data_IF_600386564216
#
_entry.id   IF_600386564216
#
_cell.length_a   1.000
_cell.length_b   1.000
_cell.length_c   1.000
_cell.angle_alpha   90.00
_cell.angle_beta   90.00
_cell.angle_gamma   90.00
#
_symmetry.space_group_name_H-M   'P 1'
#
loop_
_entity.id
_entity.type
_entity.pdbx_description
1 polymer ?
#
# COMPACT_ATOMS: atom_id res chain seq x y z
N UNK A 1 10.12 34.85 32.06
CA UNK A 1 11.44 34.75 31.37
C UNK A 1 11.60 33.15 31.71
N UNK A 2 11.48 32.79 32.57
CA UNK A 2 11.52 31.13 33.68
C UNK A 2 10.85 29.89 32.94
N UNK A 3 9.30 30.72 32.51
CA UNK A 3 8.71 29.67 31.96
C UNK A 3 8.85 29.61 30.34
N UNK A 4 9.13 30.55 29.86
CA UNK A 4 9.47 30.43 28.23
C UNK A 4 10.58 29.35 28.50
N UNK A 5 11.79 29.33 29.24
CA UNK A 5 12.48 28.91 28.95
C UNK A 5 12.55 26.79 29.01
N UNK A 6 11.49 26.92 30.40
CA UNK A 6 10.38 25.53 30.60
C UNK A 6 10.13 24.99 29.25
N UNK A 7 9.61 25.70 28.92
CA UNK A 7 8.47 25.37 27.38
C UNK A 7 9.33 24.53 26.25
N UNK A 8 10.37 25.73 26.32
CA UNK A 8 11.41 25.57 25.06
C UNK A 8 12.27 24.03 25.21
N UNK A 9 12.21 23.40 26.30
CA UNK A 9 13.25 22.43 26.80
C UNK A 9 12.19 21.13 26.70
N UNK A 10 10.58 21.57 26.97
CA UNK A 10 9.83 20.45 27.08
C UNK A 10 9.62 20.10 25.39
N UNK A 11 9.45 20.93 24.63
CA UNK A 11 9.15 20.92 23.13
C UNK A 11 10.82 20.33 22.62
N UNK A 12 11.82 20.71 22.89
CA UNK A 12 13.00 19.85 22.43
C UNK A 12 13.29 18.73 23.01
N UNK A 13 12.92 18.27 23.89
CA UNK A 13 12.92 16.91 24.18
C UNK A 13 11.81 15.91 23.69
N UNK A 14 11.16 16.53 23.63
CA UNK A 14 9.89 15.71 22.86
C UNK A 14 10.60 15.31 21.34
N UNK A 15 10.68 16.60 20.57
CA UNK A 15 11.51 16.15 19.09
C UNK A 15 12.65 15.36 18.72
N UNK A 16 13.34 15.34 20.58
CA UNK A 16 14.59 14.64 20.30
C UNK A 16 13.92 13.03 20.69
N UNK A 17 13.08 12.52 21.39
CA UNK A 17 12.38 11.26 21.89
C UNK A 17 11.46 10.79 20.67
N UNK A 18 11.27 11.39 19.29
CA UNK A 18 10.05 10.90 18.22
C UNK A 18 11.29 10.99 17.41
N UNK A 19 12.69 11.76 17.01
CA UNK A 19 13.37 11.56 16.35
C UNK A 19 14.46 10.69 16.46
N UNK A 20 14.60 10.01 17.97
CA UNK A 20 15.09 8.60 18.05
C UNK A 20 14.38 7.29 17.69
N UNK A 21 12.55 7.25 17.88
CA UNK A 21 11.98 6.42 18.06
C UNK A 21 11.96 5.89 16.20
N UNK A 22 11.97 6.70 15.10
CA UNK A 22 12.30 6.38 13.74
C UNK A 22 13.00 6.41 13.83
N UNK A 23 14.30 6.19 14.13
CA UNK A 23 16.20 5.50 13.66
C UNK A 23 15.87 3.71 14.13
N UNK A 24 14.80 3.73 14.88
CA UNK A 24 15.45 2.04 15.82
C UNK A 24 14.36 1.09 14.56
N UNK A 25 13.37 1.83 13.67
CA UNK A 25 12.26 1.24 13.04
C UNK A 25 13.31 0.76 11.61
N UNK A 26 14.37 0.34 11.76
CA UNK A 26 14.80 -0.49 10.58
C UNK A 26 14.01 -1.65 10.00
N UNK A 27 13.18 -1.72 9.19
CA UNK A 27 12.69 -3.05 8.55
C UNK A 27 13.78 -3.84 8.46
N UNK A 28 12.91 -5.17 9.32
CA UNK A 28 13.83 -6.11 8.98
C UNK A 28 14.14 -6.42 7.67
N UNK A 29 14.67 -6.90 7.04
CA UNK A 29 15.13 -7.58 5.53
C UNK A 29 14.30 -8.50 5.69
N UNK A 30 12.79 -8.62 4.78
CA UNK A 30 12.22 -10.24 4.89
C UNK A 30 13.20 -10.89 3.59
N UNK A 31 13.68 -12.01 4.24
CA UNK A 31 14.68 -12.72 3.36
C UNK A 31 13.46 -13.79 2.65
N UNK A 32 13.52 -14.08 1.42
CA UNK A 32 13.39 -15.02 1.06
C UNK A 32 12.57 -16.24 0.92
N UNK A 33 11.10 -16.84 1.03
CA UNK A 33 10.21 -17.23 1.55
C UNK A 33 9.29 -17.50 0.14
N UNK A 34 9.37 -18.66 -0.72
CA UNK A 34 9.24 -18.47 -1.96
C UNK A 34 7.74 -19.74 -1.68
N UNK A 35 7.64 -19.62 -0.43
CA UNK A 35 5.80 -20.19 0.00
C UNK A 35 5.23 -19.64 0.75
N UNK A 36 4.87 -18.37 0.74
CA UNK A 36 4.40 -17.01 1.51
C UNK A 36 2.67 -17.76 1.96
N UNK A 37 2.91 -18.45 3.08
CA UNK A 37 1.33 -18.47 3.59
C UNK A 37 0.94 -16.82 3.61
N UNK A 38 0.19 -16.73 3.17
CA UNK A 38 -0.90 -15.65 2.75
C UNK A 38 -0.85 -15.83 4.27
N UNK A 39 -0.50 -14.05 5.05
CA UNK A 39 -0.61 -13.67 6.38
C UNK A 39 -2.04 -13.47 6.30
N UNK A 40 -2.83 -14.49 6.94
CA UNK A 40 -4.12 -13.62 6.86
C UNK A 40 -4.31 -12.61 8.08
N UNK A 41 -3.79 -12.20 8.30
CA UNK A 41 -3.75 -10.44 8.94
C UNK A 41 -3.63 -9.74 7.92
N UNK A 42 -3.15 -9.96 6.85
CA UNK A 42 -2.98 -9.37 5.56
C UNK A 42 -4.05 -9.14 5.01
N UNK A 43 -4.57 -10.26 4.79
CA UNK A 43 -5.97 -10.28 3.82
C UNK A 43 -6.84 -9.49 4.67
N UNK A 44 -6.94 -9.52 5.98
CA UNK A 44 -8.09 -8.95 7.11
C UNK A 44 -8.38 -7.63 6.84
N UNK A 45 -6.54 -6.86 6.74
CA UNK A 45 -6.42 -5.37 6.73
C UNK A 45 -6.53 -5.15 4.84
N UNK A 46 -6.46 -5.75 3.98
CA UNK A 46 -6.92 -5.14 2.70
C UNK A 46 -8.35 -4.64 2.06
N UNK A 47 -7.62 -3.49 1.62
CA UNK A 47 -8.71 -2.56 1.12
C UNK A 47 -8.71 -2.63 -0.53
N UNK A 48 -9.44 -3.10 -1.37
CA UNK A 48 -9.41 -3.61 -2.62
C UNK A 48 -9.78 -2.68 -3.33
N UNK A 49 -9.05 -2.45 -4.53
CA UNK A 49 -8.88 -1.35 -5.37
C UNK A 49 -9.96 -1.67 -6.68
N UNK A 50 -9.47 -2.97 -7.16
CA UNK A 50 -10.13 -3.35 -8.06
C UNK A 50 -10.30 -4.69 -8.43
N UNK A 51 -11.48 -5.63 -8.83
CA UNK A 51 -11.86 -6.97 -8.76
C UNK A 51 -12.41 -7.37 -10.02
N UNK A 52 -11.73 -8.35 -11.01
CA UNK A 52 -12.47 -8.91 -12.18
C UNK A 52 -12.23 -10.40 -12.04
N UNK A 53 -13.60 -10.67 -11.85
CA UNK A 53 -14.57 -11.78 -11.85
C UNK A 53 -14.35 -12.38 -13.15
N UNK A 54 -14.01 -13.75 -13.25
CA UNK A 54 -13.82 -14.40 -14.61
C UNK A 54 -14.92 -15.66 -14.31
N UNK A 55 -14.88 -16.25 -15.12
CA UNK A 55 -15.83 -17.69 -15.62
C UNK A 55 -15.78 -18.41 -17.30
N UNK A 56 -14.88 -19.34 -16.94
CA UNK A 56 -14.65 -20.63 -18.46
C UNK A 56 -15.39 -21.07 -18.75
N UNK A 57 -16.13 -21.66 -19.36
CA UNK A 57 -16.99 -21.72 -19.80
C UNK A 57 -17.08 -22.94 -21.12
N UNK A 58 -16.86 -23.06 -22.13
CA UNK A 58 -16.59 -23.55 -23.20
C UNK A 58 -15.46 -23.12 -24.15
N UNK A 59 -14.72 -23.68 -25.19
CA UNK A 59 -13.44 -23.39 -25.75
C UNK A 59 -13.30 -23.27 -27.34
N UNK A 60 -13.19 -21.97 -27.51
CA UNK A 60 -12.19 -22.24 -29.34
C UNK A 60 -10.95 -21.74 -28.60
N UNK A 61 -9.90 -22.45 -28.03
CA UNK A 61 -8.05 -21.69 -27.74
C UNK A 61 -8.95 -21.42 -26.33
N UNK A 62 -8.05 -22.38 -25.37
CA UNK A 62 -7.82 -22.43 -24.00
C UNK A 62 -7.19 -21.55 -22.84
N UNK A 63 -6.84 -20.63 -24.01
CA UNK A 63 -5.72 -18.86 -23.72
C UNK A 63 -6.96 -17.83 -23.37
N UNK A 64 -7.05 -17.56 -22.26
CA UNK A 64 -7.90 -16.39 -22.02
C UNK A 64 -7.03 -14.91 -21.37
N UNK A 65 -7.11 -14.42 -22.07
CA UNK A 65 -6.01 -12.78 -22.39
C UNK A 65 -7.13 -11.56 -21.30
N UNK A 66 -6.48 -11.17 -20.01
CA UNK A 66 -6.95 -10.29 -19.05
C UNK A 66 -6.34 -9.39 -19.36
N UNK A 67 -6.44 -8.12 -20.25
CA UNK A 67 -6.06 -7.03 -19.77
C UNK A 67 -5.75 -6.15 -18.38
N UNK A 68 -4.97 -6.37 -17.89
CA UNK A 68 -4.32 -5.79 -16.31
C UNK A 68 -3.59 -4.52 -16.27
N UNK A 69 -3.24 -4.24 -17.36
CA UNK A 69 -2.11 -3.12 -17.31
C UNK A 69 -2.97 -1.75 -16.92
N UNK A 70 -4.28 -1.41 -17.86
CA UNK A 70 -5.21 -0.23 -17.58
C UNK A 70 -5.43 -0.25 -15.99
N UNK A 71 -5.56 -1.47 -15.52
CA UNK A 71 -5.96 -1.35 -13.86
C UNK A 71 -4.88 -1.15 -12.83
N UNK A 72 -3.59 -1.35 -13.23
CA UNK A 72 -2.24 -1.16 -12.65
C UNK A 72 -2.36 0.62 -12.48
N UNK A 73 -2.51 1.15 -13.80
CA UNK A 73 -1.87 2.92 -14.08
C UNK A 73 -2.38 3.60 -12.83
N UNK A 74 -3.76 3.11 -12.71
CA UNK A 74 -4.43 4.26 -11.76
C UNK A 74 -4.04 4.35 -10.16
N UNK A 75 -3.06 3.01 -10.05
CA UNK A 75 -2.90 3.12 -8.79
C UNK A 75 -1.51 3.91 -8.48
N UNK A 76 -1.45 4.95 -7.47
CA UNK A 76 -0.10 5.51 -7.02
C UNK A 76 0.57 5.34 -5.47
N UNK A 77 -0.14 4.16 -4.93
CA UNK A 77 0.30 3.53 -3.57
C UNK A 77 1.78 2.62 -3.44
N UNK A 78 2.60 2.82 -2.80
CA UNK A 78 3.64 2.35 -2.64
C UNK A 78 3.26 0.71 -2.27
N UNK A 79 2.42 0.06 -1.81
CA UNK A 79 2.26 -1.34 -1.67
C UNK A 79 1.10 -2.10 -1.95
N UNK A 80 1.16 -2.45 -3.33
CA UNK A 80 0.19 -3.55 -3.76
C UNK A 80 0.23 -4.77 -3.83
N UNK A 81 -0.77 -5.62 -3.80
CA UNK A 81 -0.71 -6.88 -4.10
C UNK A 81 -2.13 -6.97 -5.10
N UNK A 82 -1.37 -8.53 -6.00
CA UNK A 82 -2.74 -8.94 -6.64
C UNK A 82 -3.05 -10.78 -5.85
N UNK A 83 -3.84 -10.85 -5.79
CA UNK A 83 -4.30 -12.30 -5.86
C UNK A 83 -5.29 -12.59 -6.38
N UNK A 84 -4.76 -13.97 -7.32
CA UNK A 84 -5.98 -14.60 -7.89
C UNK A 84 -6.20 -15.58 -7.60
N UNK A 85 -7.30 -15.80 -7.39
CA UNK A 85 -8.28 -17.10 -6.89
C UNK A 85 -8.95 -18.03 -7.78
N UNK A 86 -9.08 -19.12 -7.58
CA UNK A 86 -9.68 -19.88 -9.17
C UNK A 86 -10.06 -21.36 -8.51
N UNK A 87 -10.91 -21.86 -8.73
CA UNK A 87 -11.95 -22.66 -8.53
C UNK A 87 -10.72 -24.14 -8.27
N UNK A 88 -10.08 -24.52 -9.78
CA UNK A 88 -9.23 -24.98 -10.35
C UNK A 88 -8.16 -24.59 -10.53
N UNK A 89 -6.64 -25.55 -10.67
CA UNK A 89 -5.61 -25.58 -10.92
C UNK A 89 -5.63 -24.27 -12.22
N UNK A 90 -5.06 -23.57 -12.52
CA UNK A 90 -4.77 -22.87 -13.36
C UNK A 90 -2.83 -22.37 -13.48
N UNK A 91 -2.48 -22.24 -15.10
CA UNK A 91 -1.56 -21.78 -15.51
C UNK A 91 -1.62 -20.08 -15.92
N UNK A 92 -0.79 -19.28 -15.49
CA UNK A 92 -0.81 -17.81 -15.46
C UNK A 92 0.47 -17.60 -16.31
N UNK A 93 0.13 -16.62 -17.35
CA UNK A 93 1.48 -16.18 -18.31
C UNK A 93 1.32 -14.54 -18.52
N UNK A 94 1.84 -13.79 -17.57
CA UNK A 94 1.49 -11.93 -17.99
C UNK A 94 2.71 -11.98 -19.48
N UNK A 95 2.30 -11.37 -19.65
CA UNK A 95 2.84 -10.71 -21.24
C UNK A 95 2.59 -9.13 -21.78
N UNK A 96 3.30 -8.72 -22.95
CA UNK A 96 3.20 -6.98 -23.31
C UNK A 96 3.65 -6.99 -24.49
N UNK A 97 3.59 -6.13 -25.74
CA UNK A 97 3.81 -6.26 -26.72
C UNK A 97 4.09 -7.99 -27.33
N UNK A 98 3.56 -8.59 -27.20
CA UNK A 98 4.33 -10.27 -27.67
C UNK A 98 5.14 -10.89 -26.68
N UNK A 99 5.45 -10.07 -25.54
CA UNK A 99 6.78 -10.66 -25.04
C UNK A 99 6.37 -10.89 -23.34
N UNK A 100 6.76 -12.22 -23.22
CA UNK A 100 6.10 -12.60 -21.92
C UNK A 100 7.18 -12.83 -20.68
N UNK A 101 6.73 -12.84 -19.91
CA UNK A 101 7.56 -12.13 -18.24
C UNK A 101 8.06 -13.43 -18.14
N UNK A 102 9.15 -13.99 -17.92
CA UNK A 102 9.56 -15.29 -17.54
C UNK A 102 9.60 -15.20 -16.09
N UNK A 103 9.80 -14.63 -15.37
CA UNK A 103 10.02 -14.43 -14.03
C UNK A 103 9.31 -14.44 -12.86
N UNK A 104 7.67 -14.54 -13.31
CA UNK A 104 6.26 -14.36 -13.14
C UNK A 104 6.58 -16.31 -12.67
N UNK A 105 5.64 -16.48 -11.13
CA UNK A 105 5.43 -18.03 -10.71
C UNK A 105 4.19 -18.73 -11.96
N UNK A 106 4.59 -19.58 -12.60
CA UNK A 106 3.88 -19.50 -14.16
C UNK A 106 3.00 -20.95 -13.69
N UNK A 107 2.24 -21.80 -12.75
CA UNK A 107 1.80 -22.82 -12.67
C UNK A 107 0.95 -22.70 -10.68
N UNK A 108 -0.30 -22.66 -10.79
CA UNK A 108 -0.87 -22.48 -9.79
C UNK A 108 -2.49 -23.35 -9.40
N UNK A 109 -1.97 -23.67 -8.11
CA UNK A 109 -3.30 -24.75 -7.36
C UNK A 109 -4.52 -24.10 -7.59
N UNK A 110 -4.52 -23.25 -6.83
CA UNK A 110 -5.83 -22.50 -6.59
C UNK A 110 -5.50 -20.77 -6.09
N UNK A 111 -4.84 -20.37 -5.88
CA UNK A 111 -4.42 -18.77 -5.51
C UNK A 111 -2.80 -18.79 -5.56
N UNK A 112 -2.73 -17.76 -6.27
CA UNK A 112 -1.54 -16.69 -6.63
C UNK A 112 -1.64 -15.56 -5.79
N UNK A 113 -0.60 -15.56 -4.93
CA UNK A 113 -0.39 -14.01 -4.29
C UNK A 113 0.73 -13.43 -5.24
N UNK A 114 0.33 -12.55 -5.33
CA UNK A 114 2.07 -11.80 -6.15
C UNK A 114 2.13 -10.55 -4.90
N UNK A 115 3.15 -10.65 -5.08
CA UNK A 115 3.42 -9.08 -3.38
C UNK A 115 4.06 -8.17 -3.61
N UNK A 116 4.59 -7.18 -3.09
CA UNK A 116 4.73 -5.57 -3.71
C UNK A 116 5.87 -5.71 -4.80
N UNK A 117 6.96 -6.58 -4.70
CA UNK A 117 8.16 -6.55 -5.39
C UNK A 117 7.59 -7.09 -7.27
N UNK A 118 6.61 -8.04 -6.67
CA UNK A 118 6.22 -8.61 -8.26
C UNK A 118 5.06 -7.56 -8.98
N UNK A 119 4.41 -6.72 -8.38
CA UNK A 119 3.37 -5.85 -8.79
C UNK A 119 4.40 -4.52 -8.83
N UNK A 120 6.01 -4.62 -8.39
CA UNK A 120 6.67 -3.33 -9.05
C UNK A 120 6.80 -3.95 -10.18
N UNK A 121 7.42 -4.90 -10.68
CA UNK A 121 8.53 -5.93 -11.82
C UNK A 121 6.97 -5.16 -13.02
N UNK A 122 5.68 -5.60 -12.77
CA UNK A 122 4.40 -5.74 -13.67
C UNK A 122 4.13 -3.64 -13.81
N UNK A 123 4.26 -2.97 -12.77
CA UNK A 123 4.19 -1.67 -13.07
C UNK A 123 5.29 -0.87 -14.04
N UNK A 124 6.29 -1.50 -13.69
CA UNK A 124 7.90 -0.88 -14.67
C UNK A 124 7.72 -1.78 -15.92
N UNK A 125 7.01 -2.89 -16.29
CA UNK A 125 6.92 -3.81 -17.78
C UNK A 125 5.97 -2.57 -18.49
N UNK A 126 4.78 -2.49 -17.85
CA UNK A 126 3.52 -1.34 -18.27
C UNK A 126 4.47 -0.12 -18.93
N UNK A 127 5.65 0.55 -18.01
CA UNK A 127 5.86 1.65 -18.78
C UNK A 127 7.02 1.51 -19.89
N UNK A 128 7.21 0.02 -20.49
CA UNK A 128 8.12 -0.46 -21.77
C UNK A 128 6.76 0.05 -23.21
N UNK A 129 7.94 1.19 -24.25
CA UNK A 129 7.17 0.90 -25.51
C UNK A 129 7.07 0.08 -26.31
N UNK A 130 6.16 -0.04 -26.79
CA UNK A 130 5.59 -0.86 -27.76
C UNK A 130 5.96 -0.81 -28.95
N UNK A 131 5.79 -1.35 -30.49
CA UNK A 131 6.13 -1.04 -31.50
C UNK A 131 4.71 -0.23 -32.11
N UNK A 132 3.83 -0.95 -31.47
CA UNK A 132 2.34 -0.43 -31.59
C UNK A 132 1.90 0.37 -30.17
N UNK A 133 2.04 1.83 -30.32
CA UNK A 133 1.48 2.95 -29.22
C UNK A 133 -0.12 1.89 -28.67
N UNK A 134 -0.91 1.37 -29.31
CA UNK A 134 -2.16 1.16 -28.75
C UNK A 134 -1.97 0.23 -27.73
N UNK A 135 -1.12 -0.61 -27.82
CA UNK A 135 -0.49 -2.05 -26.72
C UNK A 135 0.40 -1.00 -25.69
N UNK A 136 1.00 0.11 -25.43
CA UNK A 136 1.79 0.90 -24.52
C UNK A 136 1.56 0.40 -23.13
N UNK A 137 -0.40 0.77 -23.04
CA UNK A 137 -1.17 0.47 -21.97
C UNK A 137 -1.43 -1.06 -21.20
N UNK A 138 -0.83 -1.77 -21.64
CA UNK A 138 -1.63 -3.16 -21.79
C UNK A 138 -0.36 -4.03 -21.85
N UNK A 139 -0.99 -4.91 -20.35
CA UNK A 139 -0.38 -6.19 -19.86
C UNK A 139 -1.90 -6.92 -19.60
N UNK A 140 -0.98 -7.90 -20.45
CA UNK A 140 -2.30 -9.39 -20.36
C UNK A 140 -1.89 -10.45 -19.30
N UNK A 141 -2.79 -11.00 -18.73
CA UNK A 141 -2.53 -11.74 -18.01
C UNK A 141 -3.71 -12.94 -18.87
N UNK A 142 -2.36 -14.03 -19.47
CA UNK A 142 -3.15 -15.37 -19.98
C UNK A 142 -3.47 -16.37 -19.22
N UNK A 143 -5.04 -17.14 -18.66
CA UNK A 143 -5.69 -17.63 -17.93
C UNK A 143 -5.37 -19.31 -19.38
N UNK A 144 -4.65 -20.04 -18.84
CA UNK A 144 -4.88 -21.28 -19.64
C UNK A 144 -4.97 -22.43 -18.25
N UNK A 145 -5.87 -23.28 -19.01
CA UNK A 145 -6.25 -24.49 -17.98
C UNK A 145 -6.51 -25.75 -19.15
N UNK A 146 -6.49 -26.83 -18.25
CA UNK A 146 -6.46 -28.48 -18.72
C UNK A 146 -8.36 -28.88 -18.27
N UNK A 147 -8.97 -28.00 -17.24
CA UNK A 147 -10.25 -29.06 -16.65
C UNK A 147 -11.10 -26.84 -16.47
N UNK A 148 -12.26 -27.23 -17.78
CA UNK A 148 -13.40 -26.33 -17.64
C UNK A 148 -14.68 -27.03 -16.93
N UNK A 149 -15.76 -26.24 -16.36
CA UNK A 149 -15.89 -25.22 -16.06
C UNK A 149 -14.74 -24.57 -15.51
N UNK A 150 -14.27 -22.93 -15.36
CA UNK A 150 -13.50 -22.47 -14.31
C UNK A 150 -14.29 -20.69 -13.55
N UNK A 151 -14.36 -21.30 -12.74
CA UNK A 151 -14.63 -19.61 -11.81
C UNK A 151 -13.24 -19.28 -11.29
N UNK A 152 -13.34 -18.11 -11.07
CA UNK A 152 -12.26 -17.08 -10.28
C UNK A 152 -12.02 -15.42 -9.99
N UNK A 153 -11.70 -14.79 -9.67
CA UNK A 153 -11.41 -13.71 -9.26
C UNK A 153 -9.97 -13.35 -9.37
N UNK A 154 -9.96 -11.97 -9.53
CA UNK A 154 -8.56 -11.57 -10.00
C UNK A 154 -8.68 -10.09 -8.86
N UNK A 155 -7.68 -10.01 -7.57
CA UNK A 155 -8.22 -8.98 -7.17
C UNK A 155 -6.91 -8.19 -6.54
N UNK A 156 -7.23 -6.83 -7.60
CA UNK A 156 -6.16 -5.75 -6.61
C UNK A 156 -6.27 -4.99 -5.44
N UNK A 157 -5.20 -5.22 -4.85
CA UNK A 157 -5.83 -4.52 -3.23
C UNK A 157 -4.55 -3.98 -2.82
N UNK A 158 -4.48 -3.08 -1.84
CA UNK A 158 -3.47 -2.48 -1.02
C UNK A 158 -3.86 -3.19 0.43
N UNK A 159 -2.77 -3.36 1.00
CA UNK A 159 -2.57 -4.01 2.61
C UNK A 159 -2.36 -2.73 2.91
N UNK A 160 -2.86 -2.09 3.94
CA UNK A 160 -2.55 -1.05 5.20
C UNK A 160 -1.50 -1.60 6.06
N UNK A 161 -0.93 -1.33 6.07
CA UNK A 161 0.53 -1.78 6.87
C UNK A 161 -0.25 -1.04 8.66
N UNK A 162 -0.71 -2.07 9.34
CA UNK A 162 -1.67 -1.70 10.67
C UNK A 162 -0.80 -0.70 11.63
N UNK A 163 0.62 -0.85 11.59
CA UNK A 163 1.34 -0.47 12.17
C UNK A 163 1.64 0.99 11.90
N UNK A 164 1.26 1.59 10.61
CA UNK A 164 1.39 2.76 10.19
C UNK A 164 0.01 3.65 9.90
N UNK A 165 -0.97 2.79 10.36
CA UNK A 165 -1.86 3.42 10.44
C UNK A 165 -1.98 3.56 11.75
N UNK A 166 -1.59 3.04 12.72
CA UNK A 166 -1.07 3.33 14.14
C UNK A 166 -0.58 4.18 14.77
N UNK A 167 0.67 4.70 13.65
CA UNK A 167 1.51 5.74 14.01
C UNK A 167 1.32 7.06 13.30
N UNK A 168 0.43 6.85 12.39
CA UNK A 168 -0.22 8.45 11.67
C UNK A 168 -1.48 8.60 12.75
N UNK A 169 -2.39 7.37 13.02
CA UNK A 169 -3.30 8.01 14.64
C UNK A 169 -2.69 8.45 15.23
N UNK A 170 -1.80 7.73 15.89
CA UNK A 170 -0.41 8.30 17.05
C UNK A 170 -0.16 9.94 16.55
N UNK A 171 0.48 10.34 16.04
CA UNK A 171 0.83 11.72 14.98
C UNK A 171 -0.51 12.62 15.03
N UNK A 172 -1.51 12.51 14.79
CA UNK A 172 -2.51 12.84 14.55
C UNK A 172 -2.92 13.30 15.88
N UNK A 173 -3.06 12.26 17.01
CA UNK A 173 -3.64 12.53 18.31
C UNK A 173 -2.64 13.64 18.89
N UNK A 174 -0.95 13.90 18.40
CA UNK A 174 -0.02 14.25 19.33
C UNK A 174 0.15 15.50 19.03
N UNK A 175 0.02 15.91 17.62
CA UNK A 175 -0.67 17.06 17.20
C UNK A 175 -1.66 17.81 17.86
N UNK A 176 -2.73 17.25 17.36
CA UNK A 176 -3.99 17.92 18.74
C UNK A 176 -3.74 18.00 19.60
N UNK A 177 -3.20 17.39 20.52
CA UNK A 177 -2.77 17.74 21.49
C UNK A 177 -1.46 18.87 21.87
N UNK A 178 -0.74 18.63 20.90
CA UNK A 178 0.24 19.82 20.74
C UNK A 178 -0.30 20.78 20.07
N UNK A 179 -1.13 21.27 19.50
CA UNK A 179 -1.96 22.12 18.99
C UNK A 179 -3.22 22.63 20.46
N UNK A 180 -3.64 22.04 21.50
CA UNK A 180 -4.49 22.34 22.26
C UNK A 180 -3.17 23.23 23.16
N UNK A 181 -2.23 22.29 23.52
CA UNK A 181 -1.50 22.88 24.42
C UNK A 181 -0.77 24.46 24.10
N UNK A 182 -0.34 24.84 23.16
CA UNK A 182 -0.28 25.72 22.36
C UNK A 182 -1.38 26.69 22.14
N UNK A 183 -2.35 26.85 22.18
CA UNK A 183 -4.14 27.83 22.23
C UNK A 183 -4.17 27.70 23.22
N UNK A 184 -3.74 26.99 24.22
CA UNK A 184 -4.36 27.45 25.86
C UNK A 184 -2.68 28.15 26.59
N UNK A 185 -1.62 28.00 26.37
CA UNK A 185 -0.47 28.94 26.88
C UNK A 185 -0.54 30.17 25.79
N UNK A 186 -0.94 30.33 24.63
CA UNK A 186 -1.39 31.53 24.05
C UNK A 186 -2.44 32.31 24.62
N UNK A 187 -3.30 31.63 25.18
CA UNK A 187 -4.66 32.05 25.82
C UNK A 187 -4.06 32.62 27.18
N UNK A 188 -3.13 31.82 27.73
CA UNK A 188 -3.12 32.36 29.29
C UNK A 188 -2.05 33.66 29.20
N UNK A 189 -1.10 33.67 27.91
CA UNK A 189 0.27 34.48 27.84
C UNK A 189 -0.78 35.96 27.30
N UNK A 190 -1.71 35.51 26.64
CA UNK A 190 -2.40 37.09 26.25
C UNK A 190 -3.12 37.40 27.39
N UNK A 191 -3.39 36.49 28.22
CA UNK A 191 -4.26 37.11 29.39
C UNK A 191 -3.57 37.57 30.43
N UNK A 192 -2.49 37.25 30.75
CA UNK A 192 -1.15 37.95 31.30
C UNK A 192 -0.92 39.35 30.57
N UNK A 193 -0.93 39.39 29.64
CA UNK A 193 -0.09 40.58 28.69
C UNK A 193 -1.04 41.60 29.07
N UNK A 194 -2.35 41.11 29.04
CA UNK A 194 -3.84 42.06 28.90
C UNK A 194 -4.23 42.66 30.55
N UNK A 195 -3.96 41.66 31.40
CA UNK A 195 -3.88 41.98 32.66
C UNK A 195 -2.69 42.63 33.32
N UNK A 196 -1.81 42.92 32.66
CA UNK A 196 -0.30 43.71 33.24
C UNK A 196 -0.87 44.93 32.59
N UNK A 197 -0.93 45.05 31.57
CA UNK A 197 -1.38 46.36 30.92
C UNK A 197 -2.26 47.20 31.14
N UNK A 198 -2.89 46.54 32.46
CA UNK A 198 -4.04 47.50 32.74
C UNK A 198 -3.77 47.74 34.50
N UNK A 199 -2.87 47.50 34.55
CA UNK A 199 -2.37 46.96 36.23
C UNK A 199 -3.01 46.71 37.06
N UNK A 200 -3.52 45.55 36.62
CA UNK A 200 -4.47 44.55 36.87
C UNK A 200 -3.72 43.34 37.96
N UNK A 201 -2.31 42.95 37.22
CA UNK A 201 -1.40 42.55 37.96
C UNK A 201 -0.10 43.04 38.47
N UNK A 202 0.23 43.17 39.80
CA UNK A 202 1.29 44.33 39.89
C UNK A 202 2.68 43.61 40.21
#
# INVERSE_FOLDING_TARGET
MKFILSLLLVVSTVHCLLSQQMRTTTPKRIENDSNLKVDKELLATRTIINRVDFNLTESSGNTWPIKIGQLLRNATVTRRFILIESSCPIYVLFSKCGMNLEDFPNWVNQTLFLGPHYVKILNEFQTAECDDPEEDDLILLELVSEKLPISGSIEFFVSEDPEVIRMYMFTIRATLVGMVILLVAGASFATYFYLHQFGLLD
#
